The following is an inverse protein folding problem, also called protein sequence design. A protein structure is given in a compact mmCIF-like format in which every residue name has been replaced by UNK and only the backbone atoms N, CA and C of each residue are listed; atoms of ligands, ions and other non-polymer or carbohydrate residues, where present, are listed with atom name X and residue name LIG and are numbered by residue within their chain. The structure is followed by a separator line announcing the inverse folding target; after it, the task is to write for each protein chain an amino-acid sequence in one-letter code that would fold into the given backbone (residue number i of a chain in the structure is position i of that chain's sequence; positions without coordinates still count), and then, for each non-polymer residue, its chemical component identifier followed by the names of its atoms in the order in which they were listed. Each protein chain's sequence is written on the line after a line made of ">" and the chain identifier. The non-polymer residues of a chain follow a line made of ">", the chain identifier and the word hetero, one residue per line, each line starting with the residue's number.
data_IF_477189552734
#
_entry.id   IF_477189552734
#
_cell.length_a   1.000
_cell.length_b   1.000
_cell.length_c   1.000
_cell.angle_alpha   90.00
_cell.angle_beta   90.00
_cell.angle_gamma   90.00
#
_symmetry.space_group_name_H-M   'P 1'
#
loop_
_entity.id
_entity.type
_entity.pdbx_description
1 polymer ?
#
# COMPACT_ATOMS: atom_id res chain seq x y z
N UNK A 1 -7.87 -20.10 -27.14
CA UNK A 1 -7.48 -20.60 -25.90
C UNK A 1 -6.61 -19.45 -25.23
N UNK A 2 -5.49 -19.33 -25.81
CA UNK A 2 -4.03 -17.85 -25.55
C UNK A 2 -5.11 -16.77 -25.21
N UNK A 3 -6.29 -16.25 -26.20
CA UNK A 3 -6.78 -14.93 -26.37
C UNK A 3 -7.61 -14.96 -24.92
N UNK A 4 -8.34 -15.58 -24.46
CA UNK A 4 -9.15 -16.19 -23.10
C UNK A 4 -8.37 -15.95 -21.87
N UNK A 5 -7.28 -16.11 -21.85
CA UNK A 5 -6.17 -16.57 -20.83
C UNK A 5 -5.61 -15.00 -20.68
N UNK A 6 -4.77 -14.41 -22.14
CA UNK A 6 -4.38 -12.53 -21.80
C UNK A 6 -5.89 -12.16 -20.97
N UNK A 7 -6.78 -12.12 -21.45
CA UNK A 7 -7.89 -11.77 -21.23
C UNK A 7 -8.03 -11.61 -19.94
N UNK A 8 -8.02 -12.19 -19.02
CA UNK A 8 -8.30 -12.84 -17.47
C UNK A 8 -7.26 -12.39 -16.75
N UNK A 9 -5.46 -12.55 -17.31
CA UNK A 9 -4.44 -11.99 -16.58
C UNK A 9 -5.04 -10.21 -16.54
N UNK A 10 -5.72 -9.73 -17.91
CA UNK A 10 -5.57 -8.33 -18.16
C UNK A 10 -6.35 -8.07 -16.74
N UNK A 11 -7.86 -8.70 -16.82
CA UNK A 11 -8.63 -8.40 -15.74
C UNK A 11 -8.05 -8.47 -14.34
N UNK A 12 -7.24 -9.47 -14.04
CA UNK A 12 -6.58 -9.79 -12.54
C UNK A 12 -5.58 -8.61 -12.50
N UNK A 13 -4.92 -8.13 -13.01
CA UNK A 13 -4.38 -6.96 -13.21
C UNK A 13 -4.34 -5.71 -12.95
N UNK A 14 -5.75 -5.57 -13.38
CA UNK A 14 -6.36 -4.21 -13.25
C UNK A 14 -7.15 -4.12 -11.86
N UNK A 15 -7.80 -5.41 -11.81
CA UNK A 15 -8.37 -5.34 -10.33
C UNK A 15 -7.24 -5.42 -9.20
N UNK A 16 -5.79 -5.70 -9.75
CA UNK A 16 -5.27 -5.44 -8.63
C UNK A 16 -4.57 -4.11 -8.09
N UNK A 17 -4.30 -3.54 -9.83
CA UNK A 17 -3.84 -1.93 -9.85
C UNK A 17 -4.93 -0.86 -9.38
N UNK A 18 -6.43 -1.32 -8.71
CA UNK A 18 -7.44 -1.47 -8.59
C UNK A 18 -7.02 -0.65 -7.19
N UNK A 19 -6.44 -1.80 -6.43
CA UNK A 19 -6.81 -1.96 -4.93
C UNK A 19 -5.02 -1.58 -4.37
N UNK A 20 -4.06 -1.61 -5.40
CA UNK A 20 -2.35 -1.92 -4.73
C UNK A 20 -1.85 -1.13 -5.87
N UNK A 21 -1.09 -0.51 -4.69
CA UNK A 21 0.27 1.18 -5.54
C UNK A 21 1.27 0.13 -6.37
N UNK A 22 1.46 0.66 -7.64
CA UNK A 22 2.06 0.26 -8.78
C UNK A 22 3.69 -0.15 -8.41
N UNK A 23 4.49 0.18 -7.87
CA UNK A 23 5.83 0.86 -7.52
C UNK A 23 6.14 0.16 -6.07
N UNK A 24 5.05 0.12 -5.18
CA UNK A 24 5.41 -0.83 -4.04
C UNK A 24 5.20 -2.18 -3.54
N UNK A 25 3.93 -2.29 -4.32
CA UNK A 25 3.11 -3.44 -4.11
C UNK A 25 2.33 -3.42 -3.07
N UNK A 26 2.11 -2.58 -2.40
CA UNK A 26 1.38 -2.15 -0.93
C UNK A 26 0.02 -2.27 -1.54
N UNK A 27 -1.26 -1.63 -0.68
CA UNK A 27 -2.29 -1.32 -0.73
C UNK A 27 -2.11 -0.38 -0.85
N UNK A 28 -2.90 0.17 -1.83
CA UNK A 28 -3.37 1.69 -2.14
C UNK A 28 -4.13 2.04 -0.79
N UNK A 29 -4.46 4.02 -1.42
CA UNK A 29 -5.53 4.10 -0.22
C UNK A 29 -6.42 4.21 -0.08
N UNK A 30 -7.57 4.10 -1.40
CA UNK A 30 -8.57 3.21 -1.91
C UNK A 30 -8.90 2.24 -0.89
N UNK A 31 -7.77 0.86 -0.92
CA UNK A 31 -8.03 -0.06 0.00
C UNK A 31 -7.67 0.05 1.51
N UNK A 32 -7.10 1.00 1.68
CA UNK A 32 -7.07 1.56 3.22
C UNK A 32 -8.20 1.83 3.85
N UNK A 33 -8.96 2.82 2.97
CA UNK A 33 -9.93 3.57 3.55
C UNK A 33 -11.60 2.74 3.67
N UNK A 34 -11.33 1.63 2.64
CA UNK A 34 -12.45 -0.09 2.70
C UNK A 34 -12.40 -0.37 4.02
N UNK A 35 -10.52 -0.71 4.20
CA UNK A 35 -10.33 -1.64 5.65
C UNK A 35 -10.05 -0.30 6.96
N UNK A 36 -10.23 0.88 6.84
CA UNK A 36 -10.63 1.05 7.76
C UNK A 36 -12.01 1.53 8.45
N UNK A 37 -12.67 1.77 7.35
CA UNK A 37 -14.56 1.48 7.86
C UNK A 37 -14.76 0.50 8.25
N UNK A 38 -14.24 -1.07 7.58
CA UNK A 38 -14.12 -2.71 8.10
C UNK A 38 -13.87 -2.46 9.90
N UNK A 39 -12.70 -1.97 10.18
CA UNK A 39 -12.12 -1.66 11.46
C UNK A 39 -12.98 -0.91 12.45
N UNK A 40 -13.85 0.23 12.03
CA UNK A 40 -14.29 1.25 13.11
C UNK A 40 -15.39 0.05 13.25
N UNK A 41 -16.02 -0.48 12.18
CA UNK A 41 -17.56 -1.23 12.60
C UNK A 41 -17.07 -1.90 13.49
N UNK A 42 -16.61 -2.86 13.38
CA UNK A 42 -15.90 -4.28 14.13
C UNK A 42 -15.49 -3.51 15.11
N UNK A 43 -14.71 -2.39 15.48
CA UNK A 43 -14.07 -2.12 16.83
C UNK A 43 -15.86 -1.70 17.53
N UNK A 44 -16.46 -1.03 17.13
CA UNK A 44 -17.34 -1.00 17.65
C UNK A 44 -18.84 -1.39 18.11
N UNK A 45 -18.60 -2.73 17.32
CA UNK A 45 -19.54 -4.30 17.55
C UNK A 45 -18.99 -5.34 18.92
N UNK A 46 -17.34 -4.95 19.17
CA UNK A 46 -16.91 -5.70 20.18
C UNK A 46 -16.29 -5.30 20.72
N UNK A 47 -16.37 -3.98 21.31
CA UNK A 47 -15.72 -2.87 21.96
C UNK A 47 -14.47 -2.93 22.25
N UNK A 48 -13.46 -3.50 21.20
CA UNK A 48 -12.03 -3.03 20.94
C UNK A 48 -11.71 -1.75 20.28
N UNK A 49 -10.14 -1.64 20.63
CA UNK A 49 -9.94 -0.39 20.20
C UNK A 49 -8.78 -0.78 19.04
N UNK A 50 -8.19 0.27 17.95
CA UNK A 50 -7.05 -0.48 17.16
C UNK A 50 -6.26 1.17 17.39
N UNK A 51 -4.94 1.28 16.66
CA UNK A 51 -4.40 2.48 16.28
C UNK A 51 -3.79 2.49 14.98
N UNK A 52 -4.27 3.60 14.45
CA UNK A 52 -3.83 4.16 13.08
C UNK A 52 -2.60 5.25 12.99
N UNK A 53 -1.57 4.99 12.46
CA UNK A 53 -0.46 5.84 12.53
C UNK A 53 -0.31 6.32 10.56
N UNK A 54 0.37 7.06 10.54
CA UNK A 54 0.94 8.09 9.82
C UNK A 54 2.16 8.05 9.44
N UNK A 55 2.96 7.49 9.11
CA UNK A 55 4.75 7.57 8.44
C UNK A 55 4.60 7.98 7.25
N UNK A 56 5.82 9.21 7.52
CA UNK A 56 6.52 10.00 6.27
C UNK A 56 7.81 9.29 6.14
N UNK A 57 8.72 9.92 4.98
CA UNK A 57 10.36 9.56 4.92
C UNK A 57 10.62 10.97 4.88
N UNK A 58 11.49 11.29 6.34
CA UNK A 58 12.55 12.47 6.20
C UNK A 58 13.22 12.82 4.80
N UNK A 59 13.41 14.34 4.79
CA UNK A 59 14.23 14.54 3.33
C UNK A 59 13.63 13.82 1.94
N UNK A 60 12.72 13.09 2.06
CA UNK A 60 12.23 12.35 0.64
C UNK A 60 12.10 13.44 -0.27
N UNK A 61 12.08 14.27 0.02
CA UNK A 61 12.29 15.41 -1.64
C UNK A 61 13.14 15.71 -2.10
N UNK A 62 14.32 15.81 -1.12
CA UNK A 62 15.81 16.29 -1.03
C UNK A 62 16.47 15.04 -2.08
N UNK A 63 15.86 14.51 -2.10
CA UNK A 63 16.45 12.56 -2.21
C UNK A 63 16.03 12.99 -3.38
N UNK A 64 14.89 13.28 -4.00
CA UNK A 64 14.32 12.89 -5.73
C UNK A 64 14.83 14.38 -6.29
N UNK A 65 15.10 15.79 -5.35
CA UNK A 65 16.06 16.58 -6.12
C UNK A 65 17.17 16.74 -6.20
N UNK A 66 17.68 15.66 -5.51
CA UNK A 66 19.28 15.52 -5.46
C UNK A 66 20.23 13.78 -6.54
N UNK A 67 19.04 13.15 -6.33
CA UNK A 67 19.75 11.94 -6.88
C UNK A 67 18.87 11.27 -8.01
N UNK A 68 17.73 11.85 -8.34
CA UNK A 68 16.33 11.72 -9.55
C UNK A 68 15.52 10.75 -8.86
N UNK A 69 14.45 10.95 -9.56
CA UNK A 69 13.07 10.01 -9.21
C UNK A 69 13.47 8.00 -9.13
N UNK A 70 14.29 8.11 -10.26
CA UNK A 70 14.70 6.31 -9.68
C UNK A 70 15.32 6.00 -7.97
N UNK A 71 16.01 6.88 -7.52
CA UNK A 71 16.44 6.79 -6.33
C UNK A 71 15.47 6.79 -5.35
N UNK A 72 14.57 7.79 -5.30
CA UNK A 72 13.63 8.06 -4.17
C UNK A 72 12.69 6.87 -4.98
N UNK A 73 12.46 6.22 -5.80
CA UNK A 73 11.37 4.59 -5.99
C UNK A 73 12.32 3.66 -5.35
N UNK A 74 13.46 3.84 -5.53
CA UNK A 74 14.27 2.54 -4.60
C UNK A 74 14.19 2.71 -3.35
N UNK A 75 14.13 3.88 -2.61
CA UNK A 75 14.49 3.89 -1.25
C UNK A 75 12.44 3.58 -0.76
N UNK A 76 11.43 4.28 -1.62
CA UNK A 76 10.25 3.98 -1.22
C UNK A 76 9.72 2.32 -1.29
N UNK A 77 10.09 1.43 -2.55
CA UNK A 77 10.64 0.39 -2.01
C UNK A 77 11.21 -0.63 -0.96
N UNK A 78 12.04 -0.27 -0.77
CA UNK A 78 12.92 -0.66 0.12
C UNK A 78 12.13 -0.12 1.86
N UNK A 79 11.83 0.82 2.10
CA UNK A 79 10.75 1.51 3.56
C UNK A 79 9.34 0.39 3.44
N UNK A 80 9.17 0.56 2.28
CA UNK A 80 7.87 -0.47 1.68
C UNK A 80 7.96 -1.78 2.20
N UNK A 81 9.43 -2.27 2.14
CA UNK A 81 9.61 -3.91 2.39
C UNK A 81 9.84 -4.01 4.12
N UNK A 82 10.75 -2.68 4.46
CA UNK A 82 11.54 -3.05 5.84
C UNK A 82 10.29 -3.16 6.58
N UNK A 83 9.19 -1.78 6.66
CA UNK A 83 7.66 -1.63 7.27
C UNK A 83 6.77 -3.03 7.04
N UNK A 84 6.87 -3.98 5.81
CA UNK A 84 6.16 -4.66 5.81
C UNK A 84 6.59 -6.23 6.60
N UNK A 85 7.85 -5.93 6.83
CA UNK A 85 8.96 -6.84 7.50
C UNK A 85 8.67 -6.82 8.82
N UNK A 86 8.63 -5.61 9.56
CA UNK A 86 8.11 -5.29 10.88
C UNK A 86 7.04 -5.33 11.62
N UNK A 87 5.80 -5.50 10.50
CA UNK A 87 4.63 -5.64 11.53
C UNK A 87 3.97 -7.26 11.03
N UNK A 88 2.77 -7.12 11.86
CA UNK A 88 2.43 -8.75 11.92
C UNK A 88 1.57 -8.96 10.57
N UNK A 89 1.04 -10.36 10.23
CA UNK A 89 0.42 -10.27 9.64
C UNK A 89 -1.07 -9.99 9.28
N UNK A 90 -1.62 -10.23 10.67
CA UNK A 90 -2.67 -9.22 10.99
C UNK A 90 -3.13 -7.55 10.32
N UNK A 91 -1.84 -6.75 10.90
CA UNK A 91 -1.64 -5.42 10.60
C UNK A 91 -1.80 -5.28 8.89
N UNK A 92 -2.56 -4.06 8.89
CA UNK A 92 -2.74 -3.38 7.42
C UNK A 92 -1.57 -2.30 7.09
N UNK A 93 -0.93 -2.56 6.48
CA UNK A 93 0.06 -1.32 5.55
C UNK A 93 0.14 -0.98 4.62
N UNK A 94 -0.51 0.50 4.51
CA UNK A 94 -1.10 1.21 3.23
C UNK A 94 -0.09 1.84 3.03
N UNK A 95 0.18 2.21 1.10
CA UNK A 95 0.99 3.26 0.75
C UNK A 95 -0.32 4.79 0.34
N UNK A 96 -0.57 5.39 1.43
CA UNK A 96 -1.40 6.53 1.36
C UNK A 96 -1.26 7.83 -0.21
N UNK A 97 0.01 7.65 -0.23
CA UNK A 97 0.34 8.74 -1.41
C UNK A 97 1.82 9.62 -1.44
N UNK A 98 2.52 9.57 -2.27
CA UNK A 98 2.83 11.03 -3.05
C UNK A 98 2.40 11.21 -4.29
#
# INVERSE_FOLDING_TARGET
>A
MKEIEKRKESEQKLAYQATHDALTGLPNRKYGYEQLEDLLYRAKVRNTQFLVMFIDLDNFKHINDSLGHLAGDYILKQSSLRLQSAIREKDILVRLGG
#
